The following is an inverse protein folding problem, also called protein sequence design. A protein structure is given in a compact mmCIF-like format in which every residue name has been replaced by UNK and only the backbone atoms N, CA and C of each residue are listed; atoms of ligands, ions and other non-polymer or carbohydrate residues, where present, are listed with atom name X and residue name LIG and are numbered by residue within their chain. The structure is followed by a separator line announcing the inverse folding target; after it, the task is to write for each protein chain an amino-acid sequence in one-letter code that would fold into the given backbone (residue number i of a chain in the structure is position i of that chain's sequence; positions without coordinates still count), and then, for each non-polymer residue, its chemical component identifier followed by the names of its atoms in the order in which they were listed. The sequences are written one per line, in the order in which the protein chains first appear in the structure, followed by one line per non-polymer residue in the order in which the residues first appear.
data_IF_052618814327
#
_entry.id   IF_052618814327
#
_cell.length_a   1.000
_cell.length_b   1.000
_cell.length_c   1.000
_cell.angle_alpha   90.00
_cell.angle_beta   90.00
_cell.angle_gamma   90.00
#
_symmetry.space_group_name_H-M   'P 1'
#
loop_
_entity.id
_entity.type
_entity.pdbx_description
1 polymer ?
#
# COMPACT_ATOMS: atom_id res chain seq x y z
N UNK A 1 -7.73 -97.98 -20.04
CA UNK A 1 -7.27 -96.47 -20.99
C UNK A 1 -8.35 -95.50 -21.21
N UNK A 2 -8.66 -94.33 -20.68
CA UNK A 2 -8.98 -93.26 -20.75
C UNK A 2 -8.76 -92.13 -19.41
N UNK A 3 -8.43 -90.93 -20.50
CA UNK A 3 -7.83 -89.83 -19.55
C UNK A 3 -8.46 -88.89 -19.51
N UNK A 4 -8.64 -88.92 -18.15
CA UNK A 4 -9.78 -88.06 -17.76
C UNK A 4 -9.12 -86.19 -17.92
N UNK A 5 -9.76 -85.03 -18.81
CA UNK A 5 -9.10 -83.81 -19.13
C UNK A 5 -9.94 -83.14 -17.76
N UNK A 6 -9.37 -82.10 -16.98
CA UNK A 6 -9.40 -81.67 -15.54
C UNK A 6 -9.35 -80.15 -16.55
N UNK A 7 -10.54 -79.24 -16.93
CA UNK A 7 -10.96 -78.26 -16.66
C UNK A 7 -10.83 -77.21 -15.88
N UNK A 8 -9.05 -76.44 -15.49
CA UNK A 8 -9.17 -75.25 -14.40
C UNK A 8 -9.69 -74.10 -15.08
N UNK A 9 -10.50 -73.62 -14.83
CA UNK A 9 -11.23 -72.52 -14.77
C UNK A 9 -9.96 -71.71 -13.58
N UNK A 10 -9.69 -70.58 -14.58
CA UNK A 10 -8.64 -69.09 -14.35
C UNK A 10 -9.65 -68.19 -13.89
N UNK A 11 -10.42 -67.75 -12.53
CA UNK A 11 -10.81 -66.66 -12.14
C UNK A 11 -10.09 -65.47 -12.31
N UNK A 12 -10.21 -64.65 -13.32
CA UNK A 12 -9.08 -63.27 -13.05
C UNK A 12 -10.22 -62.95 -12.60
N UNK A 13 -8.96 -62.16 -11.57
CA UNK A 13 -10.32 -61.08 -10.28
C UNK A 13 -9.18 -59.90 -11.32
N UNK A 14 -10.32 -58.81 -11.52
CA UNK A 14 -9.36 -57.70 -11.96
C UNK A 14 -9.69 -56.67 -10.66
N UNK A 15 -8.76 -56.41 -9.84
CA UNK A 15 -8.14 -55.16 -9.12
C UNK A 15 -8.54 -54.08 -9.47
N UNK A 16 -9.67 -53.55 -9.69
CA UNK A 16 -9.75 -51.98 -10.13
C UNK A 16 -8.97 -51.16 -8.63
N UNK A 17 -7.92 -50.62 -9.18
CA UNK A 17 -7.15 -49.61 -7.66
C UNK A 17 -8.14 -48.21 -8.49
N UNK A 18 -8.80 -48.25 -7.39
CA UNK A 18 -9.82 -47.14 -7.12
C UNK A 18 -8.33 -45.83 -6.56
N UNK A 19 -7.55 -45.34 -7.57
CA UNK A 19 -6.99 -44.50 -6.55
C UNK A 19 -7.55 -43.45 -6.14
N UNK A 20 -7.46 -43.38 -4.79
CA UNK A 20 -8.42 -42.21 -4.32
C UNK A 20 -7.26 -41.32 -3.85
N UNK A 21 -7.28 -40.13 -4.89
CA UNK A 21 -6.76 -38.88 -4.54
C UNK A 21 -6.71 -38.34 -3.61
N UNK A 22 -6.04 -38.99 -2.20
CA UNK A 22 -6.07 -38.16 -0.99
C UNK A 22 -5.93 -36.52 -1.03
N UNK A 23 -7.13 -35.77 -1.24
CA UNK A 23 -7.15 -34.62 -1.18
C UNK A 23 -6.62 -34.47 0.48
N UNK A 24 -5.69 -33.96 0.59
CA UNK A 24 -4.86 -33.96 1.74
C UNK A 24 -5.55 -32.69 2.57
N UNK A 25 -6.94 -32.89 3.34
CA UNK A 25 -7.65 -32.14 4.06
C UNK A 25 -6.54 -31.63 5.05
N UNK A 26 -6.08 -30.74 4.76
CA UNK A 26 -5.55 -29.88 6.19
C UNK A 26 -6.39 -28.99 7.00
N UNK A 27 -7.48 -30.01 7.39
CA UNK A 27 -8.45 -29.52 8.87
C UNK A 27 -8.12 -29.57 10.05
N UNK A 28 -6.96 -28.63 10.19
CA UNK A 28 -6.44 -29.35 11.41
C UNK A 28 -4.55 -28.16 11.90
N UNK A 29 -4.38 -27.84 10.50
CA UNK A 29 -3.08 -26.65 10.90
C UNK A 29 -3.63 -25.23 10.23
N UNK A 30 -2.92 -24.35 11.50
CA UNK A 30 -3.57 -22.83 11.15
C UNK A 30 -2.80 -22.80 10.30
N UNK A 31 -3.34 -21.36 9.49
CA UNK A 31 -2.90 -20.63 7.99
C UNK A 31 -1.71 -19.57 8.98
N UNK A 32 -0.81 -19.48 8.03
CA UNK A 32 0.35 -18.56 8.83
C UNK A 32 0.84 -17.48 8.04
N UNK A 33 0.41 -16.45 8.18
CA UNK A 33 0.57 -15.26 7.52
C UNK A 33 1.53 -14.12 8.32
N UNK A 34 2.50 -13.72 7.30
CA UNK A 34 3.53 -12.49 7.70
C UNK A 34 3.39 -11.38 7.41
N UNK A 35 2.85 -10.29 8.20
CA UNK A 35 2.45 -9.40 7.57
C UNK A 35 3.67 -8.08 8.07
N UNK A 36 4.39 -7.43 7.08
CA UNK A 36 5.07 -6.58 7.54
C UNK A 36 4.62 -4.98 7.39
N UNK A 37 4.53 -4.29 8.33
CA UNK A 37 4.12 -2.90 8.07
C UNK A 37 5.64 -1.97 7.90
N UNK A 38 5.54 -1.13 6.70
CA UNK A 38 6.82 -0.04 6.30
C UNK A 38 7.45 0.67 8.07
N UNK A 39 6.07 1.40 7.74
CA UNK A 39 6.12 2.67 8.88
C UNK A 39 4.64 2.88 9.74
N UNK A 40 4.86 3.57 10.96
CA UNK A 40 3.26 3.30 11.86
C UNK A 40 2.33 4.62 11.72
N UNK A 41 1.61 4.53 10.81
CA UNK A 41 0.75 6.21 10.65
C UNK A 41 -0.98 5.54 10.31
N UNK A 42 -1.82 6.56 10.60
CA UNK A 42 -3.11 5.82 10.60
C UNK A 42 -3.91 5.77 9.30
N UNK A 43 -2.80 5.77 8.13
CA UNK A 43 -3.63 5.25 7.30
C UNK A 43 -2.95 3.72 6.23
N UNK A 44 -1.84 3.28 6.94
CA UNK A 44 -1.42 2.40 7.20
C UNK A 44 -1.60 0.78 8.10
N UNK A 45 -2.28 1.59 9.14
CA UNK A 45 -2.59 0.85 10.66
C UNK A 45 -4.33 0.28 10.00
N UNK A 46 -5.25 1.11 9.43
CA UNK A 46 -6.14 1.35 8.62
C UNK A 46 -6.59 -0.29 7.44
N UNK A 47 -4.99 0.04 6.69
CA UNK A 47 -4.95 -0.96 5.38
C UNK A 47 -4.90 -2.35 6.46
N UNK A 48 -4.16 -2.06 7.30
CA UNK A 48 -3.83 -3.84 8.17
C UNK A 48 -5.26 -3.99 8.57
N UNK A 49 -5.66 -3.46 9.49
CA UNK A 49 -6.70 -3.43 9.87
C UNK A 49 -7.86 -4.08 9.02
N UNK A 50 -8.04 -3.08 7.97
CA UNK A 50 -9.20 -3.80 6.75
C UNK A 50 -8.57 -5.18 5.98
N UNK A 51 -6.83 -5.18 5.82
CA UNK A 51 -6.66 -6.99 5.43
C UNK A 51 -7.36 -7.52 6.62
N UNK A 52 -6.88 -7.69 7.85
CA UNK A 52 -6.95 -8.47 9.04
C UNK A 52 -8.64 -8.77 9.31
N UNK A 53 -9.52 -7.95 9.07
CA UNK A 53 -11.20 -7.51 8.88
C UNK A 53 -11.50 -9.49 7.93
N UNK A 54 -11.24 -8.42 6.72
CA UNK A 54 -11.35 -9.42 5.61
C UNK A 54 -11.09 -10.70 5.79
N UNK A 55 -10.05 -11.23 6.22
CA UNK A 55 -9.34 -12.65 6.44
C UNK A 55 -10.64 -12.99 7.43
N UNK A 56 -11.05 -12.71 8.51
CA UNK A 56 -12.04 -12.77 9.55
C UNK A 56 -13.43 -13.31 9.00
N UNK A 57 -14.00 -12.16 8.42
CA UNK A 57 -14.99 -12.27 7.38
C UNK A 57 -15.35 -13.63 6.40
N UNK A 58 -13.62 -13.78 5.89
CA UNK A 58 -13.92 -15.12 5.72
C UNK A 58 -13.53 -16.17 5.84
N UNK A 59 -13.73 -16.38 7.66
CA UNK A 59 -13.85 -17.60 8.22
C UNK A 59 -12.01 -17.73 8.88
N UNK A 60 -11.27 -16.80 8.42
CA UNK A 60 -9.91 -17.23 9.04
C UNK A 60 -9.59 -16.29 10.53
N UNK A 61 -9.66 -16.72 11.38
CA UNK A 61 -9.87 -16.77 13.21
C UNK A 61 -8.37 -16.52 13.49
N UNK A 62 -8.15 -15.19 13.87
CA UNK A 62 -6.54 -15.32 15.09
C UNK A 62 -6.80 -16.25 16.10
N UNK A 63 -6.13 -17.23 16.38
CA UNK A 63 -6.00 -18.05 17.84
C UNK A 63 -6.68 -19.57 17.42
N UNK A 64 -7.56 -19.05 16.11
CA UNK A 64 -8.08 -20.61 15.88
C UNK A 64 -7.93 -21.46 15.24
N UNK A 65 -7.80 -20.67 13.64
CA UNK A 65 -7.72 -21.22 12.53
C UNK A 65 -6.46 -20.39 11.74
N UNK A 66 -6.00 -19.14 12.04
CA UNK A 66 -4.99 -18.05 11.54
C UNK A 66 -3.87 -17.71 12.57
N UNK A 67 -2.65 -17.94 12.32
CA UNK A 67 -1.67 -16.89 13.22
C UNK A 67 -0.65 -16.00 12.45
N UNK A 68 -1.47 -15.01 13.08
CA UNK A 68 -0.49 -13.62 12.46
C UNK A 68 1.00 -13.34 13.04
N UNK A 69 2.08 -13.09 12.61
CA UNK A 69 3.12 -12.50 12.85
C UNK A 69 3.48 -11.20 11.90
N UNK A 70 2.96 -9.99 13.47
CA UNK A 70 3.19 -8.68 12.69
C UNK A 70 4.54 -7.91 12.95
N UNK A 71 4.89 -7.41 12.03
CA UNK A 71 5.88 -6.74 11.99
C UNK A 71 6.08 -5.49 11.82
N UNK A 72 6.64 -4.18 12.02
CA UNK A 72 6.47 -2.64 11.68
C UNK A 72 7.90 -2.12 12.10
N UNK A 73 8.64 -2.06 10.61
CA UNK A 73 9.69 -1.52 10.78
C UNK A 73 10.05 0.10 10.85
N UNK A 74 8.86 0.79 11.84
CA UNK A 74 9.33 1.99 12.34
C UNK A 74 9.86 2.93 11.01
N UNK A 75 9.59 2.53 9.51
CA UNK A 75 10.01 3.79 8.75
C UNK A 75 11.70 3.61 8.39
N UNK A 76 11.90 2.33 8.67
CA UNK A 76 13.80 2.34 8.94
C UNK A 76 14.06 0.93 8.16
N UNK A 77 14.77 1.29 6.70
CA UNK A 77 15.00 0.40 6.11
C UNK A 77 16.06 -0.93 6.28
N UNK A 78 16.75 -0.43 7.70
CA UNK A 78 17.78 -1.84 8.06
C UNK A 78 16.32 -2.57 9.23
N UNK A 79 15.64 -1.90 9.97
CA UNK A 79 14.18 -2.64 10.33
C UNK A 79 13.76 -3.80 9.59
N UNK A 80 13.07 -3.03 8.77
CA UNK A 80 12.73 -3.66 7.48
C UNK A 80 13.33 -4.73 7.41
N UNK A 81 14.68 -5.11 6.77
CA UNK A 81 15.26 -6.29 6.47
C UNK A 81 15.43 -6.83 7.50
N UNK A 82 16.15 -6.64 8.09
CA UNK A 82 15.54 -7.95 9.68
C UNK A 82 14.53 -8.53 9.88
N UNK A 83 13.51 -7.33 9.54
CA UNK A 83 12.04 -8.00 9.70
C UNK A 83 11.30 -9.20 9.07
N UNK A 84 11.82 -8.81 7.46
CA UNK A 84 11.67 -9.65 6.51
C UNK A 84 12.55 -11.16 6.70
N UNK A 85 13.57 -10.83 6.68
CA UNK A 85 14.43 -12.12 7.13
C UNK A 85 13.85 -12.75 8.05
N UNK A 86 12.96 -12.17 9.35
CA UNK A 86 12.57 -13.58 10.40
C UNK A 86 11.36 -13.58 10.16
N UNK A 87 10.61 -13.79 8.28
CA UNK A 87 9.56 -14.34 8.43
C UNK A 87 9.63 -15.08 7.36
N UNK A 88 10.93 -15.19 6.42
CA UNK A 88 11.01 -15.76 5.25
C UNK A 88 11.29 -17.49 5.74
N UNK A 89 10.14 -18.27 4.83
CA UNK A 89 10.08 -19.81 4.90
C UNK A 89 9.50 -20.03 6.16
N UNK A 90 8.49 -19.10 6.82
CA UNK A 90 7.76 -19.35 7.72
C UNK A 90 6.08 -19.24 7.48
N UNK A 91 5.69 -18.80 6.80
CA UNK A 91 4.91 -18.54 6.53
C UNK A 91 3.83 -19.28 5.19
N UNK A 92 2.48 -19.16 5.00
CA UNK A 92 2.02 -19.47 4.14
C UNK A 92 1.30 -18.23 3.00
N UNK A 93 1.49 -17.26 3.41
CA UNK A 93 1.05 -15.90 3.25
C UNK A 93 2.38 -14.69 3.28
N UNK A 94 2.56 -13.85 2.90
CA UNK A 94 3.06 -12.51 3.51
C UNK A 94 2.03 -11.26 3.02
N UNK A 95 2.01 -10.42 3.84
CA UNK A 95 0.97 -9.51 3.33
C UNK A 95 1.79 -8.30 3.88
N UNK A 96 1.93 -7.66 2.55
CA UNK A 96 3.19 -6.26 2.71
C UNK A 96 2.52 -4.72 2.37
N UNK A 97 2.88 -4.14 3.94
CA UNK A 97 2.18 -2.62 3.71
C UNK A 97 2.67 -1.76 3.34
N UNK A 98 2.45 -1.03 1.91
CA UNK A 98 3.56 -0.17 1.95
C UNK A 98 4.67 -0.62 0.98
N UNK A 99 5.14 -0.01 -0.34
CA UNK A 99 6.09 -0.61 -1.45
C UNK A 99 7.09 -0.74 -0.75
N UNK A 100 7.57 -0.26 0.17
CA UNK A 100 9.17 -1.00 0.56
C UNK A 100 8.92 -2.62 1.35
N UNK A 101 8.03 -2.35 1.81
CA UNK A 101 7.81 -3.78 2.32
C UNK A 101 7.84 -5.16 1.19
N UNK A 102 6.67 -4.49 0.43
CA UNK A 102 6.60 -5.13 -0.39
C UNK A 102 7.80 -5.35 -1.37
N UNK A 103 8.47 -5.14 -1.79
CA UNK A 103 10.08 -5.05 -2.60
C UNK A 103 10.82 -5.81 -1.77
N UNK A 104 11.00 -5.33 -0.17
CA UNK A 104 11.76 -6.17 0.81
C UNK A 104 10.96 -7.93 0.40
N UNK A 105 9.94 -7.89 1.00
CA UNK A 105 9.29 -9.72 0.91
C UNK A 105 9.88 -10.57 -0.08
N UNK A 106 9.54 -9.55 -1.68
CA UNK A 106 9.59 -10.29 -2.54
C UNK A 106 11.29 -10.40 -3.07
N UNK A 107 11.77 -9.32 -2.74
CA UNK A 107 13.50 -10.33 -2.78
C UNK A 107 14.06 -11.34 -2.21
N UNK A 108 13.72 -11.16 -0.91
CA UNK A 108 14.09 -11.70 0.23
C UNK A 108 13.31 -13.24 0.12
N UNK A 109 11.87 -13.65 0.10
CA UNK A 109 10.96 -14.74 -0.24
C UNK A 109 9.98 -14.71 -1.62
N UNK A 110 10.82 -15.20 -2.19
CA UNK A 110 10.15 -14.87 -4.10
C UNK A 110 9.55 -16.23 -3.72
N UNK A 111 9.26 -16.92 -3.41
CA UNK A 111 8.27 -18.29 -3.37
C UNK A 111 7.23 -18.24 -2.56
N UNK A 112 7.31 -17.34 -1.48
CA UNK A 112 6.08 -17.45 -0.60
C UNK A 112 5.09 -16.24 -1.19
N UNK A 113 3.64 -16.78 -1.38
CA UNK A 113 2.79 -15.67 -1.79
C UNK A 113 2.79 -14.50 -1.24
N UNK A 114 2.44 -13.48 -1.85
CA UNK A 114 2.65 -12.30 -1.26
C UNK A 114 1.53 -11.39 -1.98
N UNK A 115 0.70 -10.58 -0.84
CA UNK A 115 -0.07 -9.70 -0.93
C UNK A 115 -0.10 -7.88 -0.98
N UNK A 116 0.03 -7.30 -1.26
CA UNK A 116 0.59 -5.73 -1.18
C UNK A 116 -1.09 -4.95 -0.86
N UNK A 117 -0.21 -4.09 -0.06
CA UNK A 117 -1.51 -3.08 -0.36
C UNK A 117 -0.85 -1.93 0.20
N UNK A 118 -1.66 -0.29 -0.53
CA UNK A 118 -0.56 0.82 0.34
C UNK A 118 0.51 0.92 -0.87
N UNK A 119 0.53 0.59 -1.93
CA UNK A 119 2.04 0.72 -3.07
C UNK A 119 1.39 1.23 -4.31
N UNK A 120 1.72 2.64 -4.56
CA UNK A 120 1.31 3.86 -6.02
C UNK A 120 1.55 2.97 -6.99
N UNK A 121 2.93 2.49 -7.47
CA UNK A 121 3.11 1.79 -8.40
C UNK A 121 4.06 0.58 -8.56
N UNK A 122 3.19 -0.32 -8.81
CA UNK A 122 3.64 -1.72 -8.56
C UNK A 122 4.55 -2.30 -9.76
N UNK A 123 4.04 -1.96 -10.79
CA UNK A 123 5.51 -1.61 -12.09
C UNK A 123 6.16 -0.82 -12.11
N UNK A 124 6.29 0.46 -11.50
CA UNK A 124 7.77 1.15 -11.59
C UNK A 124 8.36 0.07 -10.31
N UNK A 125 7.78 0.23 -9.35
CA UNK A 125 8.33 -0.44 -7.77
C UNK A 125 8.85 -2.08 -8.54
N UNK A 126 9.09 -2.47 -9.84
CA UNK A 126 9.41 -4.11 -10.07
C UNK A 126 8.46 -5.19 -9.38
N UNK A 127 7.46 -4.65 -8.68
CA UNK A 127 6.49 -5.78 -8.17
C UNK A 127 5.89 -6.74 -9.12
N UNK A 128 4.87 -6.14 -10.04
CA UNK A 128 4.14 -6.92 -11.19
C UNK A 128 4.49 -6.93 -12.44
N UNK A 129 4.47 -6.95 -13.37
CA UNK A 129 4.74 -6.78 -14.93
C UNK A 129 3.49 -5.75 -15.33
N UNK A 130 2.27 -6.34 -14.52
CA UNK A 130 1.30 -5.58 -15.29
C UNK A 130 0.16 -5.45 -14.23
N UNK A 131 -0.79 -4.20 -14.28
CA UNK A 131 -2.08 -4.57 -12.81
C UNK A 131 -3.24 -5.73 -13.45
N UNK A 132 -3.29 -6.26 -15.02
CA UNK A 132 -4.00 -6.72 -14.93
C UNK A 132 -3.40 -8.86 -15.42
N UNK A 133 -2.26 -8.45 -15.15
CA UNK A 133 -1.61 -9.99 -15.13
C UNK A 133 -0.41 -9.39 -14.40
N UNK A 134 0.10 -9.72 -13.05
CA UNK A 134 1.22 -9.60 -11.88
C UNK A 134 2.17 -9.85 -12.59
N UNK A 135 2.16 -11.55 -13.19
CA UNK A 135 3.19 -12.83 -13.33
C UNK A 135 4.06 -12.85 -12.77
N UNK A 136 3.81 -12.83 -11.32
CA UNK A 136 5.07 -13.48 -10.01
C UNK A 136 4.15 -13.88 -9.19
N UNK A 137 4.58 -14.06 -8.07
CA UNK A 137 3.98 -14.92 -6.91
C UNK A 137 3.70 -13.51 -6.29
N UNK A 138 3.14 -12.41 -6.26
CA UNK A 138 2.90 -11.16 -5.81
C UNK A 138 1.53 -10.46 -6.43
N UNK A 139 0.70 -9.74 -5.32
CA UNK A 139 -0.22 -9.20 -5.96
C UNK A 139 -0.67 -8.49 -5.12
N UNK A 140 -1.96 -7.69 -5.27
CA UNK A 140 -2.68 -6.47 -4.40
C UNK A 140 -3.73 -5.41 -4.58
N UNK A 141 -3.34 -4.70 -4.01
CA UNK A 141 -4.07 -3.16 -4.21
C UNK A 141 -3.12 -1.93 -4.41
N UNK A 142 -3.55 -0.78 -5.11
CA UNK A 142 -3.35 0.68 -4.93
C UNK A 142 -3.47 1.50 -4.24
N UNK A 143 -3.03 2.66 -4.10
CA UNK A 143 -3.05 3.36 -3.60
C UNK A 143 -2.75 5.13 -4.22
N UNK A 144 -2.72 4.72 -5.37
CA UNK A 144 -2.59 5.51 -6.62
C UNK A 144 -3.81 7.31 -6.94
N UNK A 145 -3.33 7.92 -7.59
CA UNK A 145 -4.22 9.29 -6.94
C UNK A 145 -3.80 9.73 -8.33
N UNK A 146 -4.48 10.57 -8.71
CA UNK A 146 -4.17 11.65 -9.64
C UNK A 146 -3.44 13.00 -9.21
N UNK A 147 -1.99 13.04 -9.45
CA UNK A 147 -1.00 13.92 -9.19
C UNK A 147 -1.75 15.20 -9.55
N UNK A 148 -1.87 15.15 -11.16
CA UNK A 148 -1.89 16.51 -12.12
C UNK A 148 -3.29 17.18 -11.20
N UNK A 149 -4.21 16.31 -10.95
CA UNK A 149 -5.72 17.06 -10.74
C UNK A 149 -5.38 17.40 -9.50
N UNK A 150 -4.34 16.24 -8.22
CA UNK A 150 -3.97 17.30 -7.16
C UNK A 150 -2.87 18.54 -7.34
N UNK A 151 -1.85 18.68 -8.29
CA UNK A 151 -1.87 19.83 -8.99
C UNK A 151 -2.62 20.95 -8.87
N UNK A 152 -3.48 20.26 -10.05
CA UNK A 152 -4.44 21.23 -10.59
C UNK A 152 -5.57 21.86 -9.80
N UNK A 153 -5.67 21.18 -8.44
CA UNK A 153 -6.55 21.76 -7.43
C UNK A 153 -5.88 22.57 -6.63
N UNK A 154 -4.33 22.10 -6.09
CA UNK A 154 -3.37 23.39 -5.34
C UNK A 154 -3.33 24.52 -5.61
N UNK A 155 -3.65 24.60 -7.42
CA UNK A 155 -3.10 25.76 -7.78
C UNK A 155 -4.60 26.87 -7.87
N UNK A 156 -5.76 26.08 -7.73
CA UNK A 156 -6.95 27.00 -7.75
C UNK A 156 -6.89 27.42 -6.31
N UNK A 157 -6.55 26.43 -5.45
CA UNK A 157 -6.47 27.27 -3.93
C UNK A 157 -5.59 28.36 -3.58
N UNK A 158 -5.01 27.94 -3.92
CA UNK A 158 -3.51 29.21 -4.27
C UNK A 158 -2.91 29.89 -5.79
N UNK A 159 -4.26 30.47 -6.32
CA UNK A 159 -4.13 31.35 -7.35
C UNK A 159 -2.89 32.19 -7.91
N UNK A 160 -2.48 32.68 -6.71
CA UNK A 160 -1.30 33.68 -7.03
C UNK A 160 -0.33 32.99 -6.93
N UNK A 161 0.06 31.55 -6.29
CA UNK A 161 1.41 31.00 -6.10
C UNK A 161 2.65 30.96 -7.46
N UNK A 162 3.41 31.35 -7.26
CA UNK A 162 4.70 31.35 -8.54
C UNK A 162 5.73 30.05 -7.88
N UNK A 163 5.68 29.75 -6.80
CA UNK A 163 6.69 28.39 -6.60
C UNK A 163 5.92 27.68 -5.99
N UNK A 164 5.90 26.32 -6.28
CA UNK A 164 5.11 25.15 -5.25
C UNK A 164 6.68 24.74 -5.02
N UNK A 165 6.27 23.96 -3.71
CA UNK A 165 7.33 23.30 -2.49
C UNK A 165 6.69 21.81 -2.64
N UNK A 166 7.92 20.74 -3.18
CA UNK A 166 7.52 18.86 -3.76
C UNK A 166 8.56 18.81 -2.12
N UNK A 167 8.20 18.36 -1.27
CA UNK A 167 9.04 17.35 -0.12
C UNK A 167 8.69 15.62 -0.12
N UNK A 168 9.33 15.05 0.31
CA UNK A 168 9.66 13.69 0.03
C UNK A 168 10.67 13.12 0.38
N UNK A 169 10.59 11.73 0.69
CA UNK A 169 11.98 10.81 1.23
C UNK A 169 12.49 9.95 -0.08
N UNK A 170 13.42 10.72 -0.43
CA UNK A 170 14.29 9.98 -1.46
C UNK A 170 14.42 8.28 -1.44
N UNK A 171 14.35 7.78 -0.57
CA UNK A 171 14.44 6.51 -0.28
C UNK A 171 13.41 5.30 -0.63
N UNK A 172 12.03 6.39 -1.25
CA UNK A 172 10.93 5.93 -1.68
C UNK A 172 10.43 5.75 -2.79
N UNK A 173 10.56 4.83 -3.64
CA UNK A 173 10.08 4.55 -5.43
C UNK A 173 9.13 5.26 -5.46
N UNK A 174 8.10 5.10 -4.63
CA UNK A 174 6.24 5.70 -4.92
C UNK A 174 6.40 7.39 -4.96
N UNK A 175 7.45 7.97 -3.88
CA UNK A 175 7.45 9.42 -3.75
C UNK A 175 8.40 10.16 -4.52
N UNK A 176 9.12 9.18 -5.11
CA UNK A 176 10.72 9.25 -6.28
C UNK A 176 9.46 9.62 -7.83
N UNK A 177 8.43 8.44 -8.07
CA UNK A 177 7.58 8.97 -8.91
C UNK A 177 6.26 9.59 -9.01
N UNK A 178 5.43 9.91 -7.89
CA UNK A 178 4.47 11.29 -7.69
C UNK A 178 5.43 12.11 -7.43
N UNK A 179 6.82 12.93 -7.13
CA UNK A 179 7.38 13.83 -7.29
C UNK A 179 8.03 14.05 -8.49
N UNK A 180 8.31 13.39 -9.41
CA UNK A 180 8.23 13.80 -10.70
C UNK A 180 7.29 13.87 -11.67
N UNK A 181 6.11 13.27 -11.40
CA UNK A 181 4.65 14.13 -12.49
C UNK A 181 4.29 14.74 -11.77
N UNK A 182 4.31 15.15 -10.29
CA UNK A 182 3.91 16.68 -9.54
C UNK A 182 4.49 17.61 -10.45
N UNK A 183 6.27 17.72 -10.16
CA UNK A 183 7.42 18.45 -11.01
C UNK A 183 6.81 19.00 -12.61
N UNK A 184 6.75 17.53 -13.10
CA UNK A 184 6.00 18.23 -14.78
C UNK A 184 5.09 19.09 -14.50
N UNK A 185 3.55 18.47 -13.73
CA UNK A 185 2.28 19.58 -13.88
C UNK A 185 3.00 20.60 -13.62
N UNK A 186 3.47 20.74 -12.36
CA UNK A 186 3.40 22.42 -12.01
C UNK A 186 4.48 22.99 -12.72
N UNK A 187 5.39 22.53 -13.59
CA UNK A 187 6.04 23.21 -14.83
C UNK A 187 5.57 23.84 -15.90
N UNK A 188 4.64 22.71 -16.41
CA UNK A 188 3.48 22.65 -17.38
C UNK A 188 2.19 24.23 -17.28
N UNK A 189 1.85 24.42 -15.76
CA UNK A 189 1.52 25.49 -15.82
C UNK A 189 1.96 26.62 -15.56
N UNK A 190 3.53 26.49 -16.28
CA UNK A 190 4.35 27.71 -15.94
C UNK A 190 5.09 28.48 -14.43
N UNK A 191 5.07 27.90 -13.43
CA UNK A 191 5.22 27.63 -12.29
C UNK A 191 6.46 27.29 -11.86
N UNK A 192 7.45 27.19 -10.81
CA UNK A 192 8.29 27.31 -10.46
C UNK A 192 8.07 25.99 -9.47
N UNK A 193 9.04 24.93 -9.89
CA UNK A 193 8.77 24.02 -8.73
C UNK A 193 10.31 23.98 -7.76
N UNK A 194 10.34 24.09 -6.54
CA UNK A 194 11.61 23.50 -5.89
C UNK A 194 10.95 22.13 -5.03
N UNK A 195 12.13 21.48 -5.12
CA UNK A 195 12.17 19.96 -4.72
C UNK A 195 13.16 19.76 -3.27
N UNK A 196 12.17 19.42 -2.22
CA UNK A 196 13.90 19.10 -1.32
C UNK A 196 13.42 17.61 -1.10
N UNK A 197 14.13 17.17 -0.54
CA UNK A 197 14.19 15.20 0.07
C UNK A 197 14.71 15.26 1.05
N UNK A 198 14.35 14.05 1.76
CA UNK A 198 14.74 13.73 3.08
C UNK A 198 15.44 11.92 2.59
N UNK A 199 16.12 11.35 3.85
CA UNK A 199 16.03 10.08 3.86
C UNK A 199 16.00 9.15 5.13
N UNK A 200 15.56 10.24 5.97
CA UNK A 200 15.09 9.48 7.20
C UNK A 200 14.13 10.90 7.97
N UNK A 201 13.53 10.66 9.45
CA UNK A 201 12.27 11.01 9.67
C UNK A 201 12.69 12.13 10.65
N UNK A 202 14.33 11.86 10.97
CA UNK A 202 15.23 13.11 11.82
C UNK A 202 15.17 14.30 10.52
N UNK A 203 15.81 14.43 9.77
CA UNK A 203 15.75 15.45 9.23
C UNK A 203 14.58 16.39 8.56
N UNK A 204 13.60 15.86 8.75
CA UNK A 204 12.17 16.56 8.45
C UNK A 204 11.73 17.98 8.82
N UNK A 205 12.17 18.14 9.77
CA UNK A 205 11.46 19.38 10.62
C UNK A 205 12.58 20.72 10.33
N UNK A 206 14.00 20.30 10.00
CA UNK A 206 14.96 21.25 8.84
C UNK A 206 14.42 21.57 8.13
N UNK A 207 14.59 20.10 7.23
CA UNK A 207 14.23 20.74 5.63
C UNK A 207 13.19 21.15 5.26
N UNK A 208 11.93 21.12 6.02
CA UNK A 208 10.24 21.35 6.01
C UNK A 208 10.66 22.90 6.51
N UNK A 209 11.05 23.42 7.50
CA UNK A 209 11.25 24.22 7.58
C UNK A 209 12.27 25.49 6.19
N UNK A 210 13.18 24.71 5.63
CA UNK A 210 13.58 25.53 5.02
C UNK A 210 13.15 25.98 3.93
N UNK A 211 12.17 24.21 3.12
CA UNK A 211 11.46 24.79 2.07
C UNK A 211 10.53 25.73 1.98
N UNK A 212 9.66 25.62 3.54
CA UNK A 212 8.34 26.56 3.92
C UNK A 212 8.95 28.05 3.97
N UNK A 213 10.61 28.25 3.78
CA UNK A 213 10.66 29.99 4.03
C UNK A 213 10.48 30.05 2.31
N UNK A 214 10.54 29.47 1.44
CA UNK A 214 11.08 29.60 0.07
C UNK A 214 9.77 29.03 -1.24
N UNK A 215 8.68 29.29 -0.54
CA UNK A 215 8.00 28.71 -1.65
C UNK A 215 6.25 29.15 -0.84
N UNK A 216 5.36 28.90 -1.88
CA UNK A 216 3.87 30.15 -1.84
C UNK A 216 3.24 28.92 -1.05
N UNK A 217 3.12 27.59 -1.91
CA UNK A 217 2.48 26.17 -1.54
C UNK A 217 3.22 25.15 -1.28
N UNK A 218 3.02 24.15 -0.73
CA UNK A 218 3.70 22.68 -1.26
C UNK A 218 2.62 21.64 -1.47
N UNK A 219 3.54 21.00 -1.66
CA UNK A 219 2.70 19.26 -2.46
C UNK A 219 3.55 18.40 -1.74
N UNK A 220 2.97 17.45 -0.82
CA UNK A 220 3.65 16.30 -0.38
C UNK A 220 2.98 14.63 -1.07
N UNK A 221 3.51 14.27 -1.83
CA UNK A 221 3.17 12.84 -2.58
C UNK A 221 2.88 11.71 -1.30
N UNK A 222 2.20 10.66 -1.78
CA UNK A 222 2.36 9.47 -0.98
C UNK A 222 3.76 8.57 -0.53
N UNK A 223 3.52 8.90 0.82
CA UNK A 223 4.76 9.06 1.60
C UNK A 223 5.12 8.41 2.75
N UNK A 224 6.01 7.88 2.85
CA UNK A 224 5.23 7.35 4.34
C UNK A 224 6.43 7.84 5.42
N UNK A 225 7.03 8.37 5.49
CA UNK A 225 8.20 9.05 6.22
C UNK A 225 7.55 10.23 6.61
N UNK A 226 7.01 11.01 5.69
CA UNK A 226 6.08 12.18 5.37
C UNK A 226 5.00 11.57 6.40
N UNK A 227 4.08 10.86 6.41
CA UNK A 227 3.06 10.84 7.03
C UNK A 227 3.24 10.46 8.47
N UNK A 228 4.34 9.57 8.71
CA UNK A 228 4.54 9.33 9.77
C UNK A 228 4.98 10.99 11.00
N UNK A 229 5.50 11.83 10.44
CA UNK A 229 5.82 13.28 10.70
C UNK A 229 4.79 14.36 10.18
N UNK A 230 3.75 13.88 10.00
CA UNK A 230 2.36 14.68 9.65
C UNK A 230 2.31 15.91 10.35
N UNK A 231 2.46 15.76 11.56
CA UNK A 231 2.05 16.45 13.02
C UNK A 231 3.03 17.77 12.97
N UNK A 232 4.56 17.44 12.77
CA UNK A 232 5.77 17.91 12.75
C UNK A 232 5.85 18.73 11.47
N UNK A 233 5.02 18.45 11.00
CA UNK A 233 4.67 18.73 8.77
C UNK A 233 3.96 19.88 9.47
N UNK A 234 2.62 19.48 9.72
CA UNK A 234 1.44 20.83 9.37
C UNK A 234 2.18 21.32 10.83
N UNK A 235 2.45 21.91 11.92
CA UNK A 235 3.28 22.97 12.72
C UNK A 235 4.03 23.58 12.15
N UNK A 236 4.79 23.26 11.38
CA UNK A 236 6.02 24.07 10.62
C UNK A 236 5.21 25.45 9.55
N UNK A 237 4.07 24.47 8.33
CA UNK A 237 3.42 25.13 7.52
C UNK A 237 2.50 26.21 8.37
N UNK A 238 2.26 25.28 9.28
CA UNK A 238 1.11 26.61 10.21
C UNK A 238 1.75 28.45 9.97
N UNK A 239 2.80 27.67 10.77
CA UNK A 239 3.30 28.58 11.58
C UNK A 239 4.06 30.05 10.19
N UNK A 240 4.53 29.38 9.08
CA UNK A 240 5.12 29.37 8.15
C UNK A 240 4.25 30.08 7.21
N UNK A 241 2.61 29.99 7.15
CA UNK A 241 1.33 30.43 6.77
C UNK A 241 1.58 29.67 4.88
N UNK A 242 2.08 28.87 4.83
CA UNK A 242 2.03 28.10 4.07
C UNK A 242 1.13 27.16 3.21
N UNK A 243 0.33 27.48 2.30
CA UNK A 243 -0.95 26.17 2.04
C UNK A 243 -0.01 24.76 1.38
N UNK A 244 -0.54 23.90 2.09
CA UNK A 244 -0.19 22.52 1.59
C UNK A 244 -0.93 21.70 1.79
N UNK A 245 -1.24 20.96 0.67
CA UNK A 245 -2.08 19.65 0.22
C UNK A 245 -0.72 18.51 0.52
N UNK A 246 -2.14 17.31 0.79
CA UNK A 246 -0.88 16.00 0.86
C UNK A 246 -1.95 15.21 0.07
N UNK A 247 -1.16 14.03 -0.72
CA UNK A 247 -1.79 13.05 -1.53
C UNK A 247 -2.74 11.73 -0.70
N UNK A 248 -2.96 12.06 0.47
CA UNK A 248 -3.13 10.87 1.43
C UNK A 248 -3.81 11.57 2.87
N UNK A 249 -4.83 10.86 2.92
CA UNK A 249 -5.99 11.26 4.11
C UNK A 249 -4.81 11.40 5.81
N UNK A 250 -4.22 10.73 5.87
CA UNK A 250 -3.51 10.68 6.86
C UNK A 250 -2.54 12.30 7.11
N UNK A 251 -2.67 12.63 6.58
CA UNK A 251 -1.94 14.34 6.86
C UNK A 251 -3.35 14.83 7.01
N UNK A 252 -4.62 14.53 7.07
CA UNK A 252 -5.48 15.68 7.26
C UNK A 252 -5.78 16.99 8.36
N UNK A 253 -5.19 15.95 9.57
CA UNK A 253 -5.58 16.87 10.36
C UNK A 253 -4.28 17.83 10.71
N UNK A 254 -3.18 17.92 9.98
CA UNK A 254 -2.17 18.67 10.18
C UNK A 254 -2.06 19.34 8.63
N UNK A 255 -2.31 19.15 7.72
CA UNK A 255 -2.29 19.67 6.27
C UNK A 255 -3.77 21.37 6.15
N UNK A 256 -3.85 21.79 4.97
CA UNK A 256 -5.07 22.66 4.74
C UNK A 256 -5.93 21.52 4.40
N UNK A 257 -5.14 20.65 2.92
CA UNK A 257 -6.25 19.94 1.82
C UNK A 257 -5.21 18.25 1.76
N UNK A 258 -6.51 17.75 1.67
CA UNK A 258 -5.95 16.38 1.18
C UNK A 258 -6.59 15.83 0.10
N UNK A 259 -6.55 14.97 -0.54
CA UNK A 259 -6.87 14.15 -1.89
C UNK A 259 -6.59 12.88 -1.85
N UNK A 260 -7.28 11.71 -1.40
CA UNK A 260 -6.34 10.50 -0.89
C UNK A 260 -7.50 9.17 -0.76
N UNK A 261 -7.37 8.06 -0.68
CA UNK A 261 -8.08 6.88 -1.02
C UNK A 261 -8.51 6.72 0.42
N UNK A 262 -9.14 5.35 0.53
CA UNK A 262 -9.86 4.99 1.64
C UNK A 262 -8.75 3.86 2.14
N UNK A 263 -7.84 4.02 2.71
CA UNK A 263 -7.07 2.95 3.13
C UNK A 263 -7.65 1.65 3.73
N UNK A 264 -8.87 1.40 4.85
CA UNK A 264 -9.25 0.23 5.60
C UNK A 264 -10.20 -0.31 3.96
N UNK A 265 -10.65 0.73 2.77
CA UNK A 265 -10.95 -0.33 1.49
C UNK A 265 -9.85 -0.78 0.88
N UNK A 266 -8.85 -0.35 0.99
CA UNK A 266 -7.72 -1.36 -0.29
C UNK A 266 -7.14 -2.21 0.75
N UNK A 267 -7.33 -2.19 2.06
CA UNK A 267 -6.75 -3.21 2.95
C UNK A 267 -7.77 -4.23 2.99
N UNK A 268 -9.30 -4.22 2.89
CA UNK A 268 -9.93 -4.98 2.47
C UNK A 268 -10.29 -5.86 1.31
N UNK A 269 -9.86 -4.85 0.23
CA UNK A 269 -9.49 -5.80 -0.92
C UNK A 269 -8.35 -6.57 -0.67
N UNK A 270 -7.14 -5.81 -0.71
CA UNK A 270 -6.41 -7.06 0.01
C UNK A 270 -6.26 -8.38 0.58
N UNK A 271 -7.18 -8.23 1.38
CA UNK A 271 -7.38 -9.45 2.61
C UNK A 271 -8.12 -10.35 1.38
N UNK A 272 -9.17 -10.15 0.40
CA UNK A 272 -10.27 -10.57 -0.67
C UNK A 272 -9.40 -11.12 -1.59
N UNK A 273 -8.30 -10.63 -1.90
CA UNK A 273 -7.58 -11.25 -2.94
C UNK A 273 -6.59 -12.14 -1.87
N UNK A 274 -5.97 -11.92 -0.70
CA UNK A 274 -5.65 -12.85 0.13
C UNK A 274 -6.49 -14.45 0.32
N UNK A 275 -7.61 -14.33 0.20
CA UNK A 275 -9.02 -15.28 0.09
C UNK A 275 -8.52 -16.60 -0.74
N UNK A 276 -8.59 -15.46 -1.73
CA UNK A 276 -8.11 -16.41 -3.28
C UNK A 276 -7.32 -17.07 -3.22
N UNK A 277 -5.69 -16.82 -2.94
CA UNK A 277 -4.19 -17.36 -2.86
C UNK A 277 -5.04 -18.55 -1.80
N UNK A 278 -5.36 -18.35 -0.44
CA UNK A 278 -5.97 -19.42 0.55
C UNK A 278 -6.63 -20.60 0.10
N UNK A 279 -7.57 -20.35 -1.10
CA UNK A 279 -8.30 -21.10 -1.77
C UNK A 279 -7.51 -21.82 -2.92
N UNK A 280 -5.82 -21.60 -3.32
CA UNK A 280 -5.08 -22.43 -4.29
C UNK A 280 -5.28 -21.48 -5.23
N UNK A 281 -5.77 -19.94 -5.78
CA UNK A 281 -5.51 -19.46 -6.83
C UNK A 281 -3.94 -18.34 -6.62
N UNK A 282 -3.45 -19.04 -8.30
CA UNK A 282 -2.32 -18.07 -7.95
C UNK A 282 -1.89 -16.54 -7.83
N UNK A 283 -1.36 -15.77 -7.46
CA UNK A 283 -1.65 -14.81 -7.50
C UNK A 283 -1.15 -13.47 -8.72
N UNK A 284 -0.31 -14.32 -9.61
CA UNK A 284 -0.08 -14.28 -10.84
C UNK A 284 -1.48 -14.17 -11.97
N UNK A 285 -2.33 -14.58 -11.61
CA UNK A 285 -3.79 -14.89 -12.39
C UNK A 285 -5.25 -13.68 -11.42
N UNK A 286 -4.32 -12.97 -10.55
CA UNK A 286 -5.41 -12.25 -9.58
C UNK A 286 -5.03 -10.70 -9.87
N UNK A 287 -5.52 -9.86 -10.89
CA UNK A 287 -5.34 -8.73 -10.84
C UNK A 287 -5.47 -7.17 -10.19
N UNK A 288 -4.16 -6.89 -9.84
CA UNK A 288 -3.60 -5.89 -8.78
C UNK A 288 -5.68 -5.26 -8.54
N UNK A 289 -5.57 -4.78 -7.50
CA UNK A 289 -7.13 -4.20 -7.49
C UNK A 289 -6.58 -2.32 -7.16
N UNK A 290 -7.86 -1.68 -7.85
CA UNK A 290 -7.76 0.04 -8.21
C UNK A 290 -8.38 0.33 -7.19
N UNK A 291 -8.07 1.58 -6.41
CA UNK A 291 -8.82 2.10 -5.41
C UNK A 291 -10.36 2.97 -6.02
N UNK A 292 -10.57 2.95 -5.29
CA UNK A 292 -11.86 3.68 -5.80
C UNK A 292 -11.50 5.49 -5.99
N UNK A 293 -12.45 6.06 -6.13
CA UNK A 293 -12.00 7.86 -6.77
C UNK A 293 -11.99 7.78 -5.27
N UNK A 294 -10.77 8.68 -5.45
CA UNK A 294 -9.90 9.62 -4.54
C UNK A 294 -11.11 10.48 -3.40
N UNK A 295 -11.02 10.71 -2.24
CA UNK A 295 -12.12 11.61 -1.49
C UNK A 295 -10.86 13.46 -1.71
N UNK A 296 -11.66 14.53 -2.12
CA UNK A 296 -11.13 15.57 -1.56
C UNK A 296 -11.37 16.17 0.44
N UNK A 297 -10.57 16.26 0.34
CA UNK A 297 -11.27 16.56 2.25
C UNK A 297 -10.46 18.31 2.59
N UNK A 298 -10.94 18.74 3.17
CA UNK A 298 -10.35 20.21 3.96
C UNK A 298 -10.17 20.44 5.32
N UNK A 299 -9.06 20.49 5.97
CA UNK A 299 -8.74 20.74 7.10
C UNK A 299 -9.70 22.32 7.14
N UNK A 300 -10.81 22.57 8.27
CA UNK A 300 -11.24 24.01 8.37
C UNK A 300 -10.65 24.81 9.30
N UNK A 301 -9.70 24.02 10.56
CA UNK A 301 -8.91 25.06 11.47
C UNK A 301 -7.49 25.38 10.96
N UNK A 302 -6.74 24.61 9.76
CA UNK A 302 -5.93 24.86 8.82
C UNK A 302 -6.42 25.77 7.94
N UNK A 303 -7.25 25.86 7.90
CA UNK A 303 -7.76 26.97 6.44
C UNK A 303 -7.73 28.51 7.41
N UNK A 304 -8.50 28.30 8.49
CA UNK A 304 -8.82 29.26 9.78
C UNK A 304 -7.13 30.21 9.95
N UNK A 305 -6.18 29.06 10.36
CA UNK A 305 -4.95 29.41 10.47
C UNK A 305 -4.25 30.28 9.52
N UNK A 306 -4.47 29.70 7.97
CA UNK A 306 -3.81 30.59 6.96
C UNK A 306 -4.69 31.30 6.46
N UNK A 307 -5.83 31.85 7.22
CA UNK A 307 -6.52 33.33 6.55
C UNK A 307 -6.90 32.82 5.66
N UNK A 308 -7.41 31.70 5.05
CA UNK A 308 -8.09 31.03 3.85
C UNK A 308 -9.90 31.45 4.67
N UNK A 309 -10.75 31.52 3.40
CA UNK A 309 -11.94 31.39 3.71
C UNK A 309 -12.67 29.66 3.24
N UNK A 310 -13.41 28.61 4.17
CA UNK A 310 -13.59 27.48 4.29
C UNK A 310 -15.02 27.53 3.09
N UNK A 311 -15.62 28.49 2.77
CA UNK A 311 -16.55 28.22 2.00
C UNK A 311 -16.44 28.21 0.63
N UNK A 312 -15.54 29.09 0.49
CA UNK A 312 -14.37 29.39 -0.72
C UNK A 312 -13.74 27.85 -0.90
N UNK A 313 -13.28 27.40 -0.20
CA UNK A 313 -12.72 26.18 -0.41
C UNK A 313 -13.66 25.02 -0.67
N UNK A 314 -14.47 25.10 0.01
CA UNK A 314 -15.85 23.68 -0.28
C UNK A 314 -16.23 24.01 -1.77
N UNK A 315 -16.13 25.31 -2.44
CA UNK A 315 -16.91 25.48 -3.69
C UNK A 315 -15.99 25.25 -4.37
N UNK A 316 -14.47 25.25 -4.16
CA UNK A 316 -13.36 25.49 -5.42
C UNK A 316 -13.17 23.65 -5.32
N UNK A 317 -13.30 22.67 -4.06
CA UNK A 317 -13.06 21.23 -4.38
C UNK A 317 -14.43 20.59 -4.77
N UNK A 318 -15.84 21.47 -4.89
CA UNK A 318 -17.14 20.91 -5.57
C UNK A 318 -17.78 20.50 -4.15
N UNK A 319 -17.95 20.67 -2.95
CA UNK A 319 -18.84 20.40 -2.15
C UNK A 319 -19.65 21.50 -1.34
#
# INVERSE_FOLDING_TARGET
MKKGMRFSLILLALMTLTACRQVSDKSGQSVKVGIVQYAEHPALDAARQGFIQALDDGGYKEGKNLKLTKKNAQGDQSNLQTMVEQLVGKNDLHFAVATPAAQALLNADPDTPTVFTAVTDPVSAKLVKSLAKPGGNITGTLDATDVKQQIDLLTKVVPQAKTIGIFYNSSEVNSQTQAKMAEKAIKKKGLKAVVKTVTSSNDVQQVMTSLAGQVDAIYLPTDNTVASTATTIGQIVKEAKVPTMGSDDAYLDSLLLTSGVNYKEIGKEAGKKALLILKGKKPSEIPVGKPRKPLVKINPDMAKALGLDVKTLETIVGQ
#
